data_IF_600490431115
#
_entry.id   IF_600490431115
#
_cell.length_a   1.000
_cell.length_b   1.000
_cell.length_c   1.000
_cell.angle_alpha   90.00
_cell.angle_beta   90.00
_cell.angle_gamma   90.00
#
_symmetry.space_group_name_H-M   'P 1'
#
loop_
_entity.id
_entity.type
_entity.pdbx_description
1 polymer ?
#
# COMPACT_ATOMS: atom_id res chain seq x y z
N UNK A 1 -20.79 -0.95 9.77
CA UNK A 1 -18.99 -0.80 9.63
C UNK A 1 -18.66 -0.09 9.53
N UNK A 2 -17.62 1.02 10.25
CA UNK A 2 -17.37 2.22 10.20
C UNK A 2 -17.13 3.01 8.63
N UNK A 3 -17.22 4.23 8.85
CA UNK A 3 -17.18 4.84 7.68
C UNK A 3 -15.45 5.08 7.22
N UNK A 4 -15.00 4.74 6.34
CA UNK A 4 -13.62 4.42 6.16
C UNK A 4 -12.99 5.30 5.26
N UNK A 5 -14.04 6.18 4.68
CA UNK A 5 -13.75 7.19 3.62
C UNK A 5 -12.84 8.61 4.25
N UNK A 6 -11.68 8.71 3.26
CA UNK A 6 -10.81 9.58 3.47
C UNK A 6 -10.14 9.43 4.88
N UNK A 7 -10.59 8.13 5.55
CA UNK A 7 -9.32 7.81 6.64
C UNK A 7 -7.83 7.37 6.73
N UNK A 8 -7.02 8.16 6.80
CA UNK A 8 -5.47 7.03 6.39
C UNK A 8 -5.01 5.81 7.76
N UNK A 9 -4.69 4.84 6.85
CA UNK A 9 -4.81 3.47 7.54
C UNK A 9 -3.07 3.15 7.39
N UNK A 10 -2.49 2.77 8.32
CA UNK A 10 -0.95 2.51 8.20
C UNK A 10 -0.85 1.34 7.03
N UNK A 11 0.06 1.43 5.71
CA UNK A 11 0.16 0.80 5.13
C UNK A 11 0.55 -1.04 5.33
N UNK A 12 1.48 -1.28 6.78
CA UNK A 12 1.75 -2.42 6.83
C UNK A 12 0.47 -2.99 7.76
N UNK A 13 -0.20 -2.44 7.94
CA UNK A 13 -1.46 -3.16 8.54
C UNK A 13 -2.34 -3.56 7.71
N UNK A 14 -2.68 -3.37 6.46
CA UNK A 14 -3.60 -3.67 5.41
C UNK A 14 -3.32 -4.40 4.40
N UNK A 15 -3.69 -5.26 3.72
CA UNK A 15 -3.20 -5.85 2.62
C UNK A 15 -2.71 -5.24 1.30
N UNK A 16 -3.61 -3.87 0.71
CA UNK A 16 -2.96 -3.61 -0.16
C UNK A 16 -1.81 -2.56 0.13
N UNK A 17 -1.97 -2.38 1.60
CA UNK A 17 -0.56 -1.58 1.62
C UNK A 17 0.74 -2.29 1.72
N UNK A 18 0.58 -3.24 2.37
CA UNK A 18 1.40 -4.76 2.14
C UNK A 18 2.25 -4.83 0.65
N UNK A 19 1.01 -4.49 -0.45
CA UNK A 19 1.44 -4.79 -1.59
C UNK A 19 2.44 -3.75 -2.16
N UNK A 20 1.73 -2.63 -1.86
CA UNK A 20 2.86 -1.35 -2.04
C UNK A 20 4.09 -1.00 -1.68
N UNK A 21 4.09 -1.52 -0.07
CA UNK A 21 5.31 -1.43 0.47
C UNK A 21 6.26 -2.39 -0.16
N UNK A 22 5.69 -3.94 -0.64
CA UNK A 22 6.59 -4.79 -1.21
C UNK A 22 7.35 -4.75 -2.42
N UNK A 23 6.71 -3.72 -3.10
CA UNK A 23 7.19 -2.97 -4.51
C UNK A 23 8.19 -2.33 -4.12
N UNK A 24 8.62 -1.72 -3.02
CA UNK A 24 9.92 -0.61 -2.66
C UNK A 24 10.83 -1.52 -2.52
N UNK A 25 11.96 -0.29 -2.41
CA UNK A 25 13.15 -1.22 -1.88
C UNK A 25 13.29 -1.10 -0.23
N UNK A 26 13.99 -2.08 -0.14
CA UNK A 26 14.05 -2.50 1.59
C UNK A 26 14.14 -1.29 2.39
N UNK A 27 15.34 -0.64 2.21
CA UNK A 27 15.57 0.64 2.81
C UNK A 27 14.79 2.09 2.81
N UNK A 28 13.71 2.07 1.64
CA UNK A 28 12.91 3.16 1.23
C UNK A 28 11.36 2.23 2.77
N UNK A 29 11.53 1.03 2.59
CA UNK A 29 10.61 0.36 3.28
C UNK A 29 11.34 0.68 5.30
N UNK A 30 12.16 0.58 5.28
CA UNK A 30 12.91 0.28 6.34
C UNK A 30 12.83 2.07 6.81
N UNK A 31 12.97 2.92 6.19
CA UNK A 31 12.69 4.27 6.56
C UNK A 31 11.31 4.56 6.92
N UNK A 32 10.62 4.31 6.12
CA UNK A 32 9.21 4.29 6.93
C UNK A 32 8.93 3.50 7.97
N UNK A 33 9.37 2.37 8.21
CA UNK A 33 9.02 1.70 9.91
C UNK A 33 10.04 2.64 10.59
N UNK A 34 10.95 3.32 10.33
CA UNK A 34 11.91 4.22 11.61
C UNK A 34 10.47 5.10 11.84
N UNK A 35 9.99 5.45 11.18
CA UNK A 35 8.33 6.55 11.82
C UNK A 35 7.35 5.99 12.25
N UNK A 36 7.68 4.93 12.66
CA UNK A 36 6.61 4.12 13.56
C UNK A 36 5.82 2.93 12.53
N UNK A 37 5.52 1.51 13.63
CA UNK A 37 4.82 1.02 13.05
C UNK A 37 3.18 0.96 13.88
N UNK A 38 2.32 1.61 13.52
CA UNK A 38 1.30 1.77 14.35
C UNK A 38 0.68 0.30 14.62
N UNK A 39 0.64 -0.24 15.84
CA UNK A 39 -0.31 -1.55 16.42
C UNK A 39 -1.86 -1.11 16.58
N UNK A 40 -2.73 -1.62 15.63
CA UNK A 40 -3.64 -1.03 16.10
C UNK A 40 -4.51 -2.72 16.65
N UNK A 41 -4.03 -3.81 16.40
CA UNK A 41 -4.71 -5.20 17.12
C UNK A 41 -3.38 -6.04 17.12
N UNK A 42 -3.59 -7.08 18.32
CA UNK A 42 -2.43 -7.78 19.05
C UNK A 42 -1.73 -8.58 17.49
N UNK A 43 -2.57 -9.00 16.28
CA UNK A 43 -1.92 -9.28 15.04
C UNK A 43 -1.43 -8.38 14.34
N UNK A 44 -1.71 -6.76 14.25
CA UNK A 44 -0.09 -5.91 13.57
C UNK A 44 0.61 -6.09 13.58
N UNK A 45 1.32 -6.40 12.63
CA UNK A 45 2.84 -6.06 12.01
C UNK A 45 3.68 -5.11 12.49
N UNK A 46 4.35 -5.27 14.04
CA UNK A 46 5.48 -3.93 14.32
C UNK A 46 6.48 -3.92 14.92
N UNK A 47 7.45 -5.00 14.12
CA UNK A 47 8.38 -5.22 14.04
C UNK A 47 8.62 -4.90 12.51
N UNK A 48 9.68 -4.17 12.63
CA UNK A 48 10.37 -3.79 11.52
C UNK A 48 11.49 -5.27 10.47
N UNK A 49 12.01 -5.99 11.30
CA UNK A 49 11.96 -6.97 10.77
C UNK A 49 10.91 -7.76 10.22
N UNK A 50 9.97 -8.75 10.90
CA UNK A 50 8.89 -9.30 10.93
C UNK A 50 8.25 -8.26 9.26
N UNK A 51 8.33 -6.96 9.10
CA UNK A 51 7.53 -6.74 8.22
C UNK A 51 8.50 -7.03 7.25
N UNK A 52 9.64 -7.16 6.71
CA UNK A 52 10.11 -7.25 5.52
C UNK A 52 10.36 -8.60 5.19
N UNK A 53 9.90 -9.67 6.58
CA UNK A 53 9.67 -11.30 6.17
C UNK A 53 8.34 -11.69 5.53
N UNK A 54 7.54 -10.93 5.99
CA UNK A 54 6.25 -10.56 5.21
C UNK A 54 6.32 -10.10 3.97
N UNK A 55 6.75 -9.09 3.52
CA UNK A 55 6.81 -8.43 2.42
C UNK A 55 7.97 -9.29 1.64
N UNK A 56 8.86 -9.95 2.08
CA UNK A 56 9.53 -10.90 0.65
C UNK A 56 8.54 -12.29 0.29
N UNK A 57 7.85 -12.15 1.54
CA UNK A 57 6.68 -13.41 1.18
C UNK A 57 5.92 -12.67 0.12
N UNK A 58 5.33 -11.56 0.34
CA UNK A 58 4.30 -10.73 -0.63
C UNK A 58 5.42 -10.68 -1.70
N UNK A 59 6.27 -10.74 -1.88
CA UNK A 59 7.07 -10.51 -3.15
C UNK A 59 7.10 -12.06 -4.40
N UNK A 60 7.54 -12.87 -3.23
CA UNK A 60 7.50 -14.43 -4.03
C UNK A 60 5.64 -15.24 -4.07
N UNK A 61 5.31 -14.78 -3.39
CA UNK A 61 3.52 -15.44 -3.80
C UNK A 61 2.79 -14.40 -4.48
N UNK A 62 2.90 -12.61 -4.92
CA UNK A 62 2.66 -12.51 -5.79
C UNK A 62 1.12 -11.32 -5.07
N UNK A 63 1.33 -11.87 -4.08
CA UNK A 63 -0.38 -11.23 -3.03
C UNK A 63 -0.18 -10.97 -1.42
N UNK A 64 -0.67 -10.37 -0.90
CA UNK A 64 -0.63 -10.13 0.27
C UNK A 64 -2.39 -10.37 0.97
N UNK A 65 -1.82 -11.11 1.82
CA UNK A 65 -3.08 -11.13 3.08
C UNK A 65 -2.94 -10.29 4.45
N UNK A 66 -3.75 -9.75 5.01
CA UNK A 66 -4.15 -9.34 6.44
C UNK A 66 -5.39 -10.00 7.00
N UNK A 67 -5.23 -10.28 8.09
CA UNK A 67 -6.16 -11.11 9.02
C UNK A 67 -6.47 -10.43 10.20
N UNK A 68 -7.31 -9.34 10.38
CA UNK A 68 -7.91 -8.67 11.34
C UNK A 68 -6.10 -7.86 12.19
N UNK A 69 -5.63 -7.36 10.74
CA UNK A 69 -3.93 -6.51 11.87
C UNK A 69 -4.57 -4.85 11.56
N UNK A 70 -5.68 -4.71 11.04
CA UNK A 70 -5.96 -3.21 11.30
C UNK A 70 -7.24 -3.13 11.99
N UNK A 71 -8.21 -4.28 11.56
CA UNK A 71 -9.33 -4.49 13.14
C UNK A 71 -9.44 -5.67 12.99
N UNK A 72 -9.58 -6.48 14.19
CA UNK A 72 -9.85 -7.89 14.38
C UNK A 72 -10.73 -8.55 13.27
N UNK A 73 -12.04 -7.90 12.97
CA UNK A 73 -12.97 -8.18 13.00
C UNK A 73 -12.93 -8.12 10.88
N UNK A 74 -11.90 -7.37 10.60
CA UNK A 74 -11.61 -7.47 8.98
C UNK A 74 -10.54 -8.33 8.19
N UNK A 75 -10.98 -8.98 7.60
CA UNK A 75 -9.91 -9.72 6.55
C UNK A 75 -9.63 -9.26 4.79
N UNK A 76 -8.83 -9.11 4.60
CA UNK A 76 -8.26 -8.88 3.23
C UNK A 76 -7.26 -9.98 2.14
N UNK A 77 -7.32 -9.97 1.36
CA UNK A 77 -6.54 -9.93 0.19
C UNK A 77 -6.49 -9.29 -1.02
N UNK A 78 -4.76 -8.52 -1.57
CA UNK A 78 -4.50 -7.91 -2.37
C UNK A 78 -3.40 -8.21 -3.58
N UNK A 79 -3.08 -8.23 -4.50
CA UNK A 79 -2.59 -8.19 -5.66
C UNK A 79 -2.11 -6.81 -6.33
N UNK A 80 -0.87 -7.25 -7.09
CA UNK A 80 -0.36 -5.93 -7.69
C UNK A 80 -0.87 -5.47 -8.84
N UNK A 81 -1.14 -4.68 -9.17
CA UNK A 81 -1.48 -3.69 -10.34
C UNK A 81 -0.11 -3.27 -11.44
N UNK A 82 0.59 -3.47 -12.23
CA UNK A 82 1.44 -3.36 -13.04
C UNK A 82 1.16 -2.46 -14.38
N UNK A 83 2.08 -1.08 -14.63
CA UNK A 83 2.47 -0.62 -15.73
C UNK A 83 2.70 -1.16 -16.72
N UNK A 84 2.80 -0.72 -17.60
CA UNK A 84 3.67 -1.26 -19.22
C UNK A 84 5.13 -0.92 -18.51
N UNK A 85 5.82 -0.41 -17.74
CA UNK A 85 7.35 -0.41 -16.84
C UNK A 85 7.44 -1.57 -16.19
N UNK A 86 6.39 -2.39 -15.92
CA UNK A 86 6.57 -3.56 -15.00
C UNK A 86 6.56 -2.63 -13.29
N UNK A 87 6.52 -1.59 -13.45
CA UNK A 87 6.08 -0.93 -11.88
C UNK A 87 4.96 -1.44 -11.29
N UNK A 88 5.08 -1.44 -9.90
CA UNK A 88 3.52 -2.33 -9.06
C UNK A 88 3.42 -0.16 -8.96
N UNK A 89 1.78 0.22 -9.73
CA UNK A 89 1.56 1.43 -9.41
C UNK A 89 -0.36 1.45 -8.89
N UNK A 90 -0.68 0.27 -8.38
CA UNK A 90 -1.67 -0.15 -7.43
C UNK A 90 -2.17 -1.13 -7.02
N UNK A 91 -2.92 -1.43 -6.17
CA UNK A 91 -3.59 -3.12 -5.90
C UNK A 91 -4.88 -2.86 -6.36
N UNK A 92 -5.56 -4.03 -6.86
CA UNK A 92 -6.70 -5.03 -6.70
C UNK A 92 -6.77 -5.93 -4.96
N UNK A 93 -8.09 -5.09 -4.35
CA UNK A 93 -8.15 -5.78 -2.93
C UNK A 93 -9.50 -6.25 -2.77
N UNK A 94 -9.81 -7.13 -2.51
CA UNK A 94 -11.11 -7.76 -1.82
C UNK A 94 -10.98 -7.93 -0.51
N UNK A 95 -11.92 -7.36 0.19
CA UNK A 95 -11.92 -7.22 1.66
C UNK A 95 -13.74 -7.01 2.89
N UNK A 96 -13.19 -7.55 3.74
CA UNK A 96 -14.33 -7.67 4.30
C UNK A 96 -15.27 -8.31 6.00
N UNK A 97 -15.45 -8.46 6.40
CA UNK A 97 -15.85 -9.41 7.33
C UNK A 97 -15.03 -10.85 7.53
N UNK A 98 -14.21 -10.97 8.60
CA UNK A 98 -13.87 -12.15 8.51
C UNK A 98 -14.45 -13.11 8.69
N UNK A 99 -15.87 -13.30 8.59
CA UNK A 99 -16.37 -14.40 8.63
C UNK A 99 -16.81 -14.29 7.38
N UNK A 100 -16.82 -13.56 6.61
CA UNK A 100 -16.73 -13.70 4.89
C UNK A 100 -15.55 -14.04 4.00
N UNK A 101 -14.43 -13.60 4.69
CA UNK A 101 -13.35 -13.21 4.15
C UNK A 101 -12.19 -14.47 5.14
N UNK A 102 -12.42 -15.76 5.05
CA UNK A 102 -12.36 -17.20 5.67
C UNK A 102 -10.92 -17.81 4.82
N UNK A 103 -9.89 -18.04 5.79
CA UNK A 103 -8.71 -18.66 5.37
C UNK A 103 -9.32 -19.34 4.19
N UNK A 104 -10.63 -20.44 3.98
CA UNK A 104 -10.79 -20.94 2.98
C UNK A 104 -11.17 -20.54 1.76
N UNK A 105 -11.71 -19.38 1.89
CA UNK A 105 -12.48 -18.44 0.98
C UNK A 105 -11.01 -17.67 0.38
N UNK A 106 -10.01 -17.62 0.96
CA UNK A 106 -8.93 -16.44 0.58
C UNK A 106 -8.41 -17.28 -1.27
N UNK A 107 -7.85 -18.12 -0.90
CA UNK A 107 -7.45 -18.74 -2.23
C UNK A 107 -8.50 -18.29 -3.65
N UNK A 108 -9.68 -18.67 -4.03
CA UNK A 108 -10.82 -17.83 -4.56
C UNK A 108 -10.58 -16.56 -4.99
N UNK A 109 -10.51 -16.02 -3.76
CA UNK A 109 -10.82 -14.41 -3.82
C UNK A 109 -9.70 -14.03 -4.05
N UNK A 110 -8.09 -14.54 -3.99
CA UNK A 110 -7.31 -13.96 -4.77
C UNK A 110 -7.00 -14.38 -6.22
N UNK A 111 -7.88 -15.48 -6.58
CA UNK A 111 -7.63 -15.67 -8.11
C UNK A 111 -8.35 -14.65 -9.11
N UNK A 112 -9.61 -14.48 -8.34
CA UNK A 112 -10.89 -13.19 -8.77
C UNK A 112 -10.29 -11.83 -8.88
N UNK A 113 -9.83 -11.70 -7.96
CA UNK A 113 -8.71 -10.32 -7.71
C UNK A 113 -7.50 -10.37 -8.73
N UNK A 114 -6.60 -11.51 -8.81
CA UNK A 114 -5.93 -11.30 -9.83
C UNK A 114 -6.23 -11.10 -11.52
N UNK A 115 -7.38 -11.98 -11.47
CA UNK A 115 -8.10 -11.68 -13.07
C UNK A 115 -8.50 -10.36 -13.45
N UNK A 116 -8.91 -9.88 -12.37
CA UNK A 116 -9.14 -8.18 -12.09
C UNK A 116 -8.14 -7.69 -12.27
N UNK A 117 -6.90 -7.30 -11.69
CA UNK A 117 -5.31 -6.79 -12.07
C UNK A 117 -4.94 -6.92 -13.08
N UNK A 118 -5.45 -7.95 -13.87
CA UNK A 118 -4.68 -8.66 -14.62
C UNK A 118 -5.51 -7.76 -15.95
N UNK A 119 -6.65 -7.90 -15.66
CA UNK A 119 -7.27 -6.40 -16.87
C UNK A 119 -6.95 -5.28 -16.87
N UNK A 120 -6.94 -4.87 -15.73
CA UNK A 120 -6.29 -3.53 -15.30
C UNK A 120 -4.88 -2.93 -16.34
N UNK A 121 -3.84 -4.04 -15.59
CA UNK A 121 -2.71 -4.06 -15.99
C UNK A 121 -2.51 -4.15 -17.11
N UNK A 122 -3.05 -4.58 -18.56
CA UNK A 122 -2.91 -5.46 -19.79
C UNK A 122 -3.72 -3.76 -20.50
N UNK A 123 -4.51 -3.54 -19.59
CA UNK A 123 -5.14 -1.53 -20.06
C UNK A 123 -4.23 -0.70 -19.99
N UNK A 124 -2.85 -0.64 -18.91
CA UNK A 124 -2.52 -0.13 -18.53
C UNK A 124 -1.31 -0.36 -19.45
N UNK A 125 -1.02 -1.02 -20.17
CA UNK A 125 0.01 -1.59 -21.10
C UNK A 125 1.05 -2.83 -20.53
N UNK A 126 0.84 -3.31 -19.54
CA UNK A 126 1.79 -4.14 -19.00
C UNK A 126 1.21 -5.38 -19.83
N UNK A 127 2.44 -6.49 -20.07
CA UNK A 127 2.71 -7.45 -21.49
C UNK A 127 2.79 -8.58 -20.67
N UNK A 128 2.82 -8.91 -19.44
CA UNK A 128 2.31 -10.22 -18.88
C UNK A 128 3.82 -10.70 -18.16
N UNK A 129 5.40 -10.11 -18.09
CA UNK A 129 6.37 -10.72 -17.85
C UNK A 129 6.42 -10.30 -16.38
N UNK A 130 6.80 -11.42 -15.79
CA UNK A 130 6.78 -11.57 -14.33
C UNK A 130 7.91 -11.16 -13.55
N UNK A 131 9.03 -11.71 -14.71
CA UNK A 131 10.53 -11.21 -14.80
C UNK A 131 11.40 -9.85 -14.54
N UNK A 132 10.63 -8.91 -15.14
CA UNK A 132 11.48 -7.74 -14.83
C UNK A 132 11.49 -7.30 -13.22
N UNK A 133 12.04 -7.46 -12.71
CA UNK A 133 12.35 -6.71 -10.76
C UNK A 133 11.35 -5.59 -11.34
N UNK A 134 10.07 -5.34 -10.60
CA UNK A 134 9.71 -3.91 -10.33
C UNK A 134 10.68 -2.66 -10.73
N UNK A 135 11.08 -2.00 -11.46
CA UNK A 135 11.66 -1.23 -11.50
C UNK A 135 11.33 0.07 -10.47
N UNK A 136 12.13 0.76 -9.96
CA UNK A 136 11.86 2.07 -9.73
C UNK A 136 10.40 2.74 -9.88
N UNK A 137 9.83 2.88 -9.10
CA UNK A 137 8.59 3.98 -9.23
C UNK A 137 8.62 5.34 -9.78
N UNK A 138 8.88 5.70 -10.99
CA UNK A 138 9.34 6.70 -11.58
C UNK A 138 9.40 7.79 -10.21
N UNK A 139 10.04 8.54 -10.01
CA UNK A 139 9.83 9.52 -9.12
C UNK A 139 8.67 10.36 -9.71
N UNK A 140 7.90 10.70 -9.00
CA UNK A 140 6.74 11.83 -9.22
C UNK A 140 8.27 13.02 -9.08
N UNK A 141 8.52 13.66 -10.00
CA UNK A 141 9.14 14.64 -10.06
C UNK A 141 8.23 15.49 -8.73
N UNK A 142 8.95 15.80 -7.87
CA UNK A 142 8.79 17.18 -7.08
C UNK A 142 9.16 18.02 -7.64
N UNK A 143 8.00 18.85 -8.19
CA UNK A 143 8.07 20.55 -8.96
C UNK A 143 8.02 20.75 -7.73
N UNK A 144 8.93 20.48 -6.69
CA UNK A 144 8.88 21.66 -5.56
C UNK A 144 9.89 22.82 -5.64
N UNK A 145 9.06 23.92 -6.47
CA UNK A 145 9.35 25.30 -6.54
C UNK A 145 8.63 26.30 -6.49
N UNK A 146 7.09 26.12 -6.63
CA UNK A 146 5.87 27.40 -6.47
C UNK A 146 5.23 27.37 -5.02
N UNK A 147 5.56 26.34 -3.99
CA UNK A 147 4.74 26.39 -2.36
C UNK A 147 5.90 27.12 -1.39
N UNK A 148 6.63 27.98 -2.07
CA UNK A 148 7.44 28.85 -1.52
C UNK A 148 7.33 30.27 -0.98
N UNK A 149 6.01 30.67 -2.36
CA UNK A 149 6.04 32.23 -2.49
C UNK A 149 4.22 32.75 -1.63
N UNK A 150 3.97 31.83 -0.90
CA UNK A 150 2.50 32.20 -0.16
C UNK A 150 2.90 32.62 1.64
N UNK A 151 4.02 32.63 1.95
CA UNK A 151 4.39 32.82 3.26
C UNK A 151 5.31 34.24 3.66
N UNK A 152 5.36 35.05 2.90
CA UNK A 152 5.94 36.17 3.55
C UNK A 152 4.95 37.32 2.68
N UNK A 153 3.80 37.02 3.02
CA UNK A 153 3.33 38.86 2.80
C UNK A 153 2.14 39.07 3.79
N UNK A 154 2.11 38.36 5.40
CA UNK A 154 1.13 39.29 6.33
C UNK A 154 2.14 39.07 7.44
N UNK A 155 2.71 40.16 7.55
CA UNK A 155 3.32 40.80 8.85
C UNK A 155 4.05 42.07 8.90
N UNK A 156 3.64 43.36 8.33
CA UNK A 156 3.77 44.36 9.15
C UNK A 156 2.20 45.48 8.91
N UNK A 157 1.55 45.18 9.66
CA UNK A 157 1.43 46.25 10.25
C UNK A 157 0.18 46.67 11.35
N UNK A 158 0.31 46.68 12.25
CA UNK A 158 -0.06 47.28 13.27
C UNK A 158 0.51 48.00 14.64
N UNK A 159 1.47 48.65 14.58
CA UNK A 159 1.78 49.62 15.89
C UNK A 159 2.09 50.65 15.73
N UNK A 160 0.54 51.71 15.37
CA UNK A 160 0.85 53.10 15.96
C UNK A 160 -0.51 53.51 15.60
N UNK A 161 -1.31 53.52 16.61
CA UNK A 161 -2.33 54.95 17.42
C UNK A 161 -2.94 54.53 18.89
#
# INVERSE_FOLDING_TARGET
>A
MPDITGRPVAMHSIAAGKVLLAALPERTVLAIARRGLVKYTDRTISDPRALLEELALVRRRGYAVAQGEWDERISAAAVPVSDARNAVIATVAVWGASTRVTPARLPDLIVAARDAAKSISLRLGWTGDPMKRPGIVPLVKHDDEEEREHLADEGDDEAAS
#
